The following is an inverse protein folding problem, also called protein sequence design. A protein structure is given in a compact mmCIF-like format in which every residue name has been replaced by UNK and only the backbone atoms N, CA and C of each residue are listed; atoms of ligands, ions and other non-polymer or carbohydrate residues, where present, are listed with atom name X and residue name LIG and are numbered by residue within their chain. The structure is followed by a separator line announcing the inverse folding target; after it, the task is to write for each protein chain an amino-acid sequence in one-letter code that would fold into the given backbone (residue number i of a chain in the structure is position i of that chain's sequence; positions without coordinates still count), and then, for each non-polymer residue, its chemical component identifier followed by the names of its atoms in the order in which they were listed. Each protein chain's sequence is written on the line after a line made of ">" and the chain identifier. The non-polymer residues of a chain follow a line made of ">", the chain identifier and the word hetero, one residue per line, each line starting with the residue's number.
data_IF_841038787523
#
_entry.id   IF_841038787523
#
_cell.length_a   1.000
_cell.length_b   1.000
_cell.length_c   1.000
_cell.angle_alpha   90.00
_cell.angle_beta   90.00
_cell.angle_gamma   90.00
#
_symmetry.space_group_name_H-M   'P 1'
#
loop_
_entity.id
_entity.type
_entity.pdbx_description
1 polymer ?
#
# COMPACT_ATOMS: atom_id res chain seq x y z
N UNK A 1 -1.33 24.12 -7.01
CA UNK A 1 -2.18 22.88 -7.77
C UNK A 1 -2.03 22.31 -6.84
N UNK A 2 -2.95 21.72 -5.96
CA UNK A 2 -3.17 20.17 -5.12
C UNK A 2 -2.97 18.78 -6.86
N UNK A 3 -2.25 18.52 -6.73
CA UNK A 3 -1.98 17.00 -7.52
C UNK A 3 -2.81 16.21 -6.75
N UNK A 4 -3.40 15.45 -7.69
CA UNK A 4 -4.64 14.70 -7.67
C UNK A 4 -3.78 13.05 -6.92
N UNK A 5 -4.31 12.55 -5.97
CA UNK A 5 -3.94 11.38 -5.32
C UNK A 5 -3.38 10.12 -6.49
N UNK A 6 -4.24 10.08 -7.64
CA UNK A 6 -3.60 9.17 -9.05
C UNK A 6 -2.45 9.66 -9.30
N UNK A 7 -2.08 10.86 -9.74
CA UNK A 7 -0.46 11.59 -10.32
C UNK A 7 0.42 11.04 -9.22
N UNK A 8 0.15 11.09 -7.68
CA UNK A 8 0.92 11.31 -7.22
C UNK A 8 1.44 9.26 -7.15
N UNK A 9 0.84 8.68 -7.19
CA UNK A 9 0.61 7.05 -7.69
C UNK A 9 1.74 6.56 -8.97
N UNK A 10 1.20 7.61 -10.01
CA UNK A 10 1.78 7.50 -11.48
C UNK A 10 3.41 8.04 -11.26
N UNK A 11 3.69 9.05 -10.62
CA UNK A 11 4.95 9.93 -10.25
C UNK A 11 5.87 8.62 -9.63
N UNK A 12 5.58 7.99 -8.48
CA UNK A 12 6.16 6.95 -7.58
C UNK A 12 6.50 5.67 -8.81
N UNK A 13 5.40 5.06 -9.97
CA UNK A 13 5.54 4.12 -10.89
C UNK A 13 6.66 4.60 -11.17
N UNK A 14 6.60 5.59 -12.23
CA UNK A 14 7.85 6.14 -13.22
C UNK A 14 9.27 5.88 -12.42
N UNK A 15 9.17 6.50 -11.50
CA UNK A 15 10.16 6.66 -10.51
C UNK A 15 11.25 4.89 -10.46
N UNK A 16 9.90 4.53 -9.67
CA UNK A 16 11.13 2.41 -9.40
C UNK A 16 10.86 2.33 -11.08
N UNK A 17 10.22 2.27 -11.67
CA UNK A 17 10.27 2.00 -13.25
C UNK A 17 11.55 2.51 -13.82
N UNK A 18 12.10 3.54 -13.78
CA UNK A 18 13.32 4.05 -13.71
C UNK A 18 15.18 3.86 -13.11
N UNK A 19 14.57 3.47 -11.93
CA UNK A 19 15.33 3.10 -11.23
C UNK A 19 15.45 1.43 -11.48
N UNK A 20 14.72 0.46 -11.36
CA UNK A 20 14.91 -0.17 -11.64
C UNK A 20 15.61 -0.88 -13.32
N UNK A 21 15.58 -0.06 -14.32
CA UNK A 21 16.65 -0.52 -15.27
C UNK A 21 17.65 -0.51 -15.11
N UNK A 22 17.96 0.23 -14.24
CA UNK A 22 20.08 0.90 -14.23
C UNK A 22 20.35 0.20 -12.60
N UNK A 23 19.26 -0.37 -11.64
CA UNK A 23 19.58 -0.80 -10.37
C UNK A 23 19.87 -2.18 -9.96
N UNK A 24 20.48 -2.51 -9.10
CA UNK A 24 20.19 -4.03 -8.66
C UNK A 24 18.79 -4.40 -7.59
N UNK A 25 18.22 -5.45 -7.62
CA UNK A 25 17.31 -4.97 -6.70
C UNK A 25 17.57 -4.94 -4.90
N UNK A 26 18.69 -4.43 -4.45
CA UNK A 26 18.93 -4.28 -3.31
C UNK A 26 19.66 -3.02 -3.23
N UNK A 27 19.54 -2.32 -4.28
CA UNK A 27 19.66 -0.45 -4.39
C UNK A 27 19.52 -0.29 -3.32
N UNK A 28 19.65 0.33 -2.30
CA UNK A 28 19.29 1.60 -1.26
C UNK A 28 18.21 2.56 -1.89
N UNK A 29 18.86 3.31 -3.25
CA UNK A 29 17.74 4.05 -3.83
C UNK A 29 16.36 3.50 -4.47
N UNK A 30 16.08 2.20 -4.68
CA UNK A 30 15.44 1.36 -5.33
C UNK A 30 14.46 1.13 -4.42
N UNK A 31 15.00 0.25 -2.86
CA UNK A 31 13.83 -0.43 -1.65
C UNK A 31 13.48 1.24 -1.40
N UNK A 32 13.75 2.61 -1.44
CA UNK A 32 13.40 3.51 -1.09
C UNK A 32 12.26 4.09 -1.79
N UNK A 33 12.56 3.99 -3.03
CA UNK A 33 11.41 4.24 -4.81
C UNK A 33 10.52 3.30 -4.25
N UNK A 34 10.52 2.10 -4.11
CA UNK A 34 9.50 1.17 -3.66
C UNK A 34 8.73 1.26 -2.82
N UNK A 35 9.31 1.68 -1.65
CA UNK A 35 8.73 2.09 -0.44
C UNK A 35 7.93 3.29 -0.22
N UNK A 36 8.35 4.28 -0.93
CA UNK A 36 7.23 5.54 -1.30
C UNK A 36 6.30 5.34 -2.20
N UNK A 37 6.43 4.15 -3.53
CA UNK A 37 4.94 3.84 -4.21
C UNK A 37 4.13 3.01 -3.38
N UNK A 38 4.56 2.56 -2.51
CA UNK A 38 3.64 1.96 -1.44
C UNK A 38 3.31 2.71 -0.11
N UNK A 39 3.60 3.51 0.12
CA UNK A 39 2.73 4.97 0.64
C UNK A 39 1.79 5.53 0.00
N UNK A 40 2.51 5.77 -1.04
CA UNK A 40 1.42 6.80 -2.00
C UNK A 40 -0.03 5.89 -2.91
N UNK A 41 0.46 4.67 -3.01
CA UNK A 41 -0.79 3.99 -2.80
C UNK A 41 -2.13 4.38 -1.98
N UNK A 42 -1.33 3.35 -0.92
CA UNK A 42 -1.91 3.49 0.51
C UNK A 42 -2.77 4.85 1.16
N UNK A 43 -2.13 5.98 0.58
CA UNK A 43 -2.73 7.58 1.05
C UNK A 43 -3.79 7.75 -0.04
N UNK A 44 -3.53 6.97 -1.41
CA UNK A 44 -4.85 7.29 -2.32
C UNK A 44 -5.91 6.35 -1.92
N UNK A 45 -6.01 5.05 -1.92
CA UNK A 45 -6.25 4.33 -1.47
C UNK A 45 -7.58 4.69 -0.05
N UNK A 46 -7.18 5.38 0.65
CA UNK A 46 -7.79 5.98 2.04
C UNK A 46 -8.38 6.87 1.47
N UNK A 47 -7.45 7.96 0.45
CA UNK A 47 -8.58 8.89 0.14
C UNK A 47 -9.98 8.71 -0.72
N UNK A 48 -9.61 7.83 -1.65
CA UNK A 48 -10.65 7.56 -2.16
C UNK A 48 -12.28 6.82 -1.23
N UNK A 49 -11.18 5.88 -0.41
CA UNK A 49 -12.55 5.30 0.42
C UNK A 49 -12.97 6.53 1.24
N UNK A 50 -12.76 7.19 1.65
CA UNK A 50 -12.98 8.41 2.39
C UNK A 50 -13.84 9.28 2.11
N UNK A 51 -13.56 9.41 0.73
CA UNK A 51 -14.37 9.87 -0.64
C UNK A 51 -16.12 9.55 -0.42
N UNK A 52 -15.66 8.26 -0.55
CA UNK A 52 -17.09 7.14 -1.01
C UNK A 52 -18.31 6.85 0.56
N UNK A 53 -17.08 7.22 1.69
CA UNK A 53 -17.82 7.03 3.20
C UNK A 53 -18.56 7.85 3.66
N UNK A 54 -19.99 7.52 4.25
CA UNK A 54 -20.65 8.52 4.84
C UNK A 54 -19.99 9.54 5.73
N UNK A 55 -20.25 10.66 6.09
CA UNK A 55 -19.61 11.46 7.24
C UNK A 55 -19.03 10.72 8.57
N UNK A 56 -17.74 10.51 8.63
CA UNK A 56 -17.64 9.78 9.79
C UNK A 56 -17.45 11.05 11.53
N UNK A 57 -18.01 10.28 12.21
CA UNK A 57 -17.51 11.22 13.48
C UNK A 57 -16.07 11.18 14.42
N UNK A 58 -15.88 12.07 14.96
CA UNK A 58 -14.32 12.56 15.30
C UNK A 58 -13.89 11.46 15.91
N UNK A 59 -14.99 10.69 16.79
CA UNK A 59 -14.31 9.14 17.56
C UNK A 59 -14.17 8.26 16.44
N UNK A 60 -14.76 7.85 15.65
CA UNK A 60 -14.56 6.81 14.54
C UNK A 60 -13.46 7.52 13.86
N UNK A 61 -13.12 8.55 13.25
CA UNK A 61 -11.65 8.99 12.95
C UNK A 61 -10.54 8.40 13.52
N UNK A 62 -10.35 8.91 14.85
CA UNK A 62 -9.79 8.66 16.31
C UNK A 62 -9.37 7.32 16.04
N UNK A 63 -10.70 6.38 15.98
CA UNK A 63 -9.92 4.98 16.29
C UNK A 63 -9.53 4.14 15.16
N UNK A 64 -9.84 4.83 13.69
CA UNK A 64 -8.83 4.61 12.38
C UNK A 64 -7.62 5.07 12.61
N UNK A 65 -7.46 5.98 13.17
CA UNK A 65 -6.18 6.81 13.42
C UNK A 65 -5.07 5.93 14.14
N UNK A 66 -5.48 5.17 15.02
CA UNK A 66 -5.12 4.54 16.26
C UNK A 66 -4.40 3.54 15.32
N UNK A 67 -5.34 2.86 14.74
CA UNK A 67 -4.73 1.50 13.86
C UNK A 67 -3.93 1.97 12.88
N UNK A 68 -3.83 2.60 12.05
CA UNK A 68 -2.48 3.34 11.36
C UNK A 68 -1.44 3.39 12.33
N UNK A 69 -1.52 3.61 13.38
CA UNK A 69 -0.08 4.02 14.30
C UNK A 69 0.50 2.90 14.86
N UNK A 70 -0.05 1.59 14.93
CA UNK A 70 0.30 0.67 15.57
C UNK A 70 1.30 -0.48 14.35
N UNK A 71 1.16 0.31 13.58
CA UNK A 71 1.50 -0.06 11.75
C UNK A 71 0.80 -1.41 11.59
N UNK A 72 1.34 -2.64 10.54
CA UNK A 72 0.91 -3.62 9.92
C UNK A 72 1.53 -4.28 11.17
N UNK A 73 0.88 -5.64 11.39
CA UNK A 73 1.75 -6.67 11.95
C UNK A 73 2.97 -7.34 11.01
N UNK A 74 3.85 -7.62 11.10
CA UNK A 74 4.83 -8.48 10.07
C UNK A 74 3.63 -9.47 10.48
N UNK A 75 3.34 -9.24 8.33
CA UNK A 75 2.58 -10.69 8.23
C UNK A 75 3.03 -11.95 8.12
N UNK A 76 2.90 -12.65 9.18
CA UNK A 76 3.30 -13.93 9.74
C UNK A 76 3.02 -14.68 8.33
N UNK A 77 4.26 -15.33 7.98
CA UNK A 77 4.01 -15.72 6.84
C UNK A 77 2.75 -16.54 6.13
N UNK A 78 2.11 -15.81 4.49
CA UNK A 78 1.10 -16.61 4.90
C UNK A 78 1.33 -17.97 3.74
N UNK A 79 2.47 -18.83 4.61
CA UNK A 79 2.88 -19.83 4.22
C UNK A 79 2.28 -21.16 5.01
N UNK A 80 1.30 -20.05 6.49
CA UNK A 80 0.64 -21.06 7.20
C UNK A 80 -1.00 -21.18 7.11
N UNK A 81 -1.28 -19.94 6.25
CA UNK A 81 -2.96 -20.52 5.81
C UNK A 81 -2.33 -21.34 4.77
N UNK A 82 -2.92 -23.14 5.39
CA UNK A 82 -2.93 -24.27 4.54
C UNK A 82 -3.98 -23.91 3.53
N UNK A 83 -3.62 -23.65 2.30
CA UNK A 83 -4.72 -24.27 1.17
C UNK A 83 -4.93 -25.29 1.00
N UNK A 84 -5.88 -26.03 1.39
CA UNK A 84 -6.34 -26.99 1.95
C UNK A 84 -6.75 -27.53 -0.05
N UNK A 85 -5.79 -28.08 -0.41
CA UNK A 85 -5.72 -28.88 -1.85
C UNK A 85 -7.53 -29.42 -1.83
N UNK A 86 -8.34 -28.98 -2.58
CA UNK A 86 -9.35 -28.77 -2.99
C UNK A 86 -9.34 -29.86 -4.01
N UNK A 87 -8.53 -31.11 -3.64
CA UNK A 87 -9.04 -32.31 -4.18
C UNK A 87 -9.90 -32.26 -5.28
N UNK A 88 -9.14 -31.95 -7.40
CA UNK A 88 -9.83 -31.76 -8.35
C UNK A 88 -9.31 -33.05 -8.88
N UNK A 89 -10.31 -33.85 -8.48
CA UNK A 89 -9.76 -35.77 -9.44
C UNK A 89 -10.96 -35.82 -9.45
N UNK A 90 -11.32 -36.20 -10.96
CA UNK A 90 -12.32 -37.16 -12.10
C UNK A 90 -12.78 -36.45 -12.56
#
# INVERSE_FOLDING_TARGET
>A
MATAPSSVVAHHRARVGALSRDRQPDDPALAEARQDLKAATLESYVAKVLAQAPPLTSEQRERIAALLRVGPRPQADHADLGLVDVDHDA
#
